data_IF_200090381755
#
_entry.id   IF_200090381755
#
_cell.length_a   1.000
_cell.length_b   1.000
_cell.length_c   1.000
_cell.angle_alpha   90.00
_cell.angle_beta   90.00
_cell.angle_gamma   90.00
#
_symmetry.space_group_name_H-M   'P 1'
#
loop_
_entity.id
_entity.type
_entity.pdbx_description
1 polymer ?
#
# COMPACT_ATOMS: atom_id res chain seq x y z
N UNK A 1 -1.83 -11.16 10.07
CA UNK A 1 -1.68 -10.15 9.35
C UNK A 1 0.02 -10.63 9.00
N UNK A 2 0.82 -11.61 9.38
CA UNK A 2 2.22 -11.57 9.82
C UNK A 2 2.88 -11.96 8.33
N UNK A 3 2.14 -12.32 7.55
CA UNK A 3 2.62 -12.75 6.29
C UNK A 3 2.47 -11.78 4.83
N UNK A 4 3.25 -11.77 3.90
CA UNK A 4 3.18 -10.26 2.91
C UNK A 4 1.85 -11.00 2.16
N UNK A 5 0.80 -9.78 1.66
CA UNK A 5 -0.11 -9.95 0.84
C UNK A 5 -0.06 -10.58 -0.33
N UNK A 6 -0.86 -11.28 -1.10
CA UNK A 6 -0.87 -11.87 -2.00
C UNK A 6 -1.47 -10.89 -3.25
N UNK A 7 -1.10 -9.76 -4.03
CA UNK A 7 -2.02 -9.68 -4.98
C UNK A 7 -1.84 -10.15 -6.63
N UNK A 8 -3.63 -10.44 -6.75
CA UNK A 8 -3.92 -11.13 -7.79
C UNK A 8 -4.37 -10.39 -8.92
N UNK A 9 -3.74 -9.50 -9.94
CA UNK A 9 -4.12 -8.46 -10.88
C UNK A 9 -5.08 -8.95 -11.95
N UNK A 10 -5.06 -10.41 -12.39
CA UNK A 10 -5.63 -11.10 -13.24
C UNK A 10 -7.29 -10.95 -13.28
N UNK A 11 -7.69 -10.67 -12.22
CA UNK A 11 -9.36 -10.06 -11.98
C UNK A 11 -9.90 -9.19 -12.20
N UNK A 12 -8.83 -8.00 -12.34
CA UNK A 12 -9.09 -6.51 -11.93
C UNK A 12 -9.20 -5.93 -13.84
N UNK A 13 -10.17 -5.00 -13.89
CA UNK A 13 -10.80 -4.91 -14.67
C UNK A 13 -9.53 -3.30 -15.32
N UNK A 14 -8.20 -3.46 -15.41
CA UNK A 14 -7.25 -2.60 -15.65
C UNK A 14 -6.90 -2.52 -16.74
N UNK A 15 -6.88 -1.54 -17.76
CA UNK A 15 -6.58 -1.26 -18.95
C UNK A 15 -5.66 -1.30 -19.31
N UNK A 16 -4.25 -2.77 -18.85
CA UNK A 16 -3.53 -2.94 -19.87
C UNK A 16 -2.83 -3.96 -18.92
N UNK A 17 -1.68 -4.76 -19.52
CA UNK A 17 -0.75 -5.45 -18.72
C UNK A 17 0.25 -4.93 -17.62
N UNK A 18 0.77 -3.76 -17.46
CA UNK A 18 1.17 -3.08 -16.33
C UNK A 18 2.24 -2.26 -17.26
N UNK A 19 3.41 -1.91 -16.75
CA UNK A 19 3.77 -2.22 -14.96
C UNK A 19 3.11 -1.64 -14.26
N UNK A 20 3.24 -1.78 -13.04
CA UNK A 20 2.23 -1.39 -11.42
C UNK A 20 3.19 -1.80 -10.56
N UNK A 21 2.70 -0.15 -9.99
CA UNK A 21 3.41 -0.01 -8.38
C UNK A 21 2.43 -0.50 -7.33
N UNK A 22 3.01 -1.43 -6.63
CA UNK A 22 2.02 -1.94 -5.52
C UNK A 22 2.82 -1.40 -4.00
N UNK A 23 1.90 -0.78 -3.53
CA UNK A 23 2.50 -0.66 -1.83
C UNK A 23 1.12 -0.48 -0.88
N UNK A 24 1.87 -0.90 0.17
CA UNK A 24 1.16 -0.87 1.80
C UNK A 24 1.17 0.28 2.51
N UNK A 25 0.90 1.45 3.10
CA UNK A 25 1.17 1.96 4.43
C UNK A 25 0.32 2.20 5.35
N UNK A 26 0.71 2.68 6.81
CA UNK A 26 -0.50 3.06 7.62
C UNK A 26 -0.04 4.45 7.85
N UNK A 27 -1.50 5.42 7.60
CA UNK A 27 -1.64 6.47 7.56
C UNK A 27 -1.85 7.19 8.76
N UNK A 28 -2.47 6.39 9.59
CA UNK A 28 -2.53 6.57 11.22
C UNK A 28 -1.01 6.66 11.89
N UNK A 29 -0.14 6.12 12.11
CA UNK A 29 1.52 6.67 12.72
C UNK A 29 1.40 7.73 12.80
N UNK A 30 1.07 8.76 12.20
CA UNK A 30 1.32 10.20 12.18
C UNK A 30 0.07 10.83 11.81
N UNK A 31 -0.24 11.91 12.28
CA UNK A 31 -1.56 12.65 11.85
C UNK A 31 -1.10 13.85 11.54
N UNK A 32 -0.02 13.85 10.06
CA UNK A 32 -0.03 14.90 9.60
C UNK A 32 -0.60 15.83 8.03
N UNK A 33 -0.19 17.03 7.63
CA UNK A 33 -0.30 18.23 6.81
C UNK A 33 0.43 18.67 5.92
N UNK A 34 1.35 17.83 5.08
CA UNK A 34 0.41 16.88 4.32
C UNK A 34 0.87 15.48 4.54
N UNK A 35 0.15 14.35 4.29
CA UNK A 35 0.10 13.02 4.73
C UNK A 35 1.29 11.99 4.93
N UNK A 36 2.12 11.85 5.55
CA UNK A 36 3.25 11.26 5.71
C UNK A 36 2.25 9.49 6.75
N UNK A 37 3.00 9.10 6.03
CA UNK A 37 2.76 7.24 6.19
C UNK A 37 3.94 6.37 6.79
N UNK A 38 3.89 5.35 7.54
CA UNK A 38 4.42 4.34 7.24
C UNK A 38 4.46 3.33 6.21
N UNK A 39 5.43 2.92 5.41
CA UNK A 39 5.89 2.22 4.58
C UNK A 39 5.52 0.75 5.16
N UNK A 40 5.21 -0.44 4.80
CA UNK A 40 4.76 -1.50 5.17
C UNK A 40 6.07 -2.52 3.96
N UNK A 41 5.42 -2.05 2.70
CA UNK A 41 6.41 -2.73 1.23
C UNK A 41 5.91 -2.05 0.55
N UNK A 42 6.85 -1.84 -1.08
CA UNK A 42 6.51 -1.83 -2.31
C UNK A 42 7.14 -2.99 -3.34
N UNK A 43 5.98 -2.66 -3.86
CA UNK A 43 6.51 -3.89 -5.01
C UNK A 43 6.31 -3.11 -6.65
N UNK A 44 7.05 -3.37 -7.18
CA UNK A 44 7.30 -2.61 -8.80
C UNK A 44 7.36 -3.35 -9.74
N UNK A 45 6.97 -2.33 -10.81
CA UNK A 45 7.20 -3.71 -12.18
C UNK A 45 6.03 -4.84 -12.31
N UNK A 46 4.94 -4.91 -11.42
CA UNK A 46 3.89 -5.70 -11.39
C UNK A 46 3.01 -5.64 -12.68
N UNK A 47 2.97 -7.39 -13.47
CA UNK A 47 2.13 -7.48 -14.32
C UNK A 47 0.79 -8.10 -14.40
N UNK A 48 -0.12 -8.13 -15.07
CA UNK A 48 -1.48 -8.65 -14.69
C UNK A 48 -1.52 -9.85 -14.69
N UNK A 49 -0.49 -10.48 -15.44
CA UNK A 49 -0.36 -12.45 -15.51
C UNK A 49 1.00 -13.11 -14.44
N UNK A 50 1.07 -11.89 -13.67
CA UNK A 50 2.13 -12.27 -12.43
C UNK A 50 1.19 -12.18 -10.88
N UNK A 51 2.03 -12.83 -9.87
CA UNK A 51 1.59 -13.05 -8.94
C UNK A 51 2.77 -12.01 -8.30
N UNK A 52 2.45 -11.70 -6.88
CA UNK A 52 3.75 -10.63 -6.31
C UNK A 52 4.69 -11.97 -5.23
N UNK A 53 5.63 -11.92 -5.33
CA UNK A 53 6.78 -12.70 -4.66
C UNK A 53 7.49 -11.35 -3.56
N UNK A 54 7.82 -12.04 -2.24
CA UNK A 54 8.49 -11.59 -1.58
C UNK A 54 9.70 -11.08 -2.25
N UNK A 55 10.10 -11.43 -2.95
CA UNK A 55 11.44 -11.53 -3.58
C UNK A 55 11.76 -10.04 -4.33
N UNK A 56 10.65 -9.90 -5.23
CA UNK A 56 10.05 -8.53 -6.01
C UNK A 56 10.01 -7.75 -5.19
N UNK A 57 10.19 -7.07 -3.87
CA UNK A 57 9.69 -5.83 -3.16
C UNK A 57 11.21 -5.15 -3.13
N UNK A 58 10.65 -3.98 -3.62
CA UNK A 58 12.18 -3.02 -3.40
C UNK A 58 11.94 -2.72 -2.09
N UNK A 59 11.10 -2.49 -0.89
CA UNK A 59 10.68 -2.52 0.22
C UNK A 59 10.31 -3.36 0.77
N UNK A 60 10.65 -4.41 1.47
CA UNK A 60 10.38 -6.07 1.98
C UNK A 60 9.48 -5.48 3.20
N UNK A 61 8.37 -7.06 2.91
CA UNK A 61 7.22 -6.78 3.60
C UNK A 61 7.70 -6.55 5.23
N UNK A 62 7.23 -5.71 6.07
CA UNK A 62 6.89 -5.40 7.50
C UNK A 62 5.72 -5.58 8.00
N UNK A 63 4.94 -6.78 8.77
CA UNK A 63 3.73 -6.70 9.29
C UNK A 63 3.46 -5.78 9.97
N UNK A 64 1.88 -5.63 10.07
CA UNK A 64 1.50 -4.77 10.72
C UNK A 64 1.81 -4.79 12.22
N UNK A 65 1.69 -3.59 13.33
CA UNK A 65 2.23 -3.76 14.44
C UNK A 65 1.67 -2.86 15.46
N UNK A 66 0.14 -2.48 15.28
CA UNK A 66 0.01 -1.16 16.09
C UNK A 66 0.17 -1.16 17.52
N UNK A 67 0.61 0.20 17.94
CA UNK A 67 0.67 0.17 19.48
C UNK A 67 -0.77 0.37 19.98
N UNK A 68 -0.43 0.09 21.46
CA UNK A 68 -2.15 0.05 22.08
C UNK A 68 -2.74 1.39 21.83
N UNK A 69 -4.35 1.18 21.39
CA UNK A 69 -4.53 2.51 21.11
C UNK A 69 -5.84 2.57 20.44
N UNK A 70 -6.23 3.39 19.71
CA UNK A 70 -6.96 3.15 18.20
C UNK A 70 -6.92 2.05 17.13
N UNK A 71 -7.45 1.64 16.55
CA UNK A 71 -6.67 0.51 15.34
C UNK A 71 -6.64 1.35 14.19
N UNK A 72 -5.57 1.02 13.81
CA UNK A 72 -4.70 1.97 12.17
C UNK A 72 -5.54 1.04 11.12
N UNK A 73 -5.54 1.85 10.17
CA UNK A 73 -6.08 1.57 8.93
C UNK A 73 -4.66 1.00 7.97
N UNK A 74 -4.56 0.04 7.15
CA UNK A 74 -3.78 -0.29 6.15
C UNK A 74 -4.26 -0.54 5.21
N UNK A 75 -3.84 0.77 4.22
CA UNK A 75 -4.04 0.65 2.76
C UNK A 75 -3.52 0.29 1.69
N UNK A 76 -3.76 -0.37 1.11
CA UNK A 76 -3.25 -0.94 -0.34
C UNK A 76 -3.36 0.33 -1.68
N UNK A 77 -2.46 0.37 -1.92
CA UNK A 77 -2.54 1.22 -3.11
C UNK A 77 -1.90 0.57 -4.57
N UNK A 78 -2.62 0.39 -5.57
CA UNK A 78 -1.95 -0.25 -6.98
C UNK A 78 -1.98 1.17 -7.63
N UNK A 79 -0.59 1.29 -8.65
CA UNK A 79 -0.70 2.71 -9.48
C UNK A 79 -0.26 2.30 -10.55
N UNK A 80 -0.36 2.34 -11.91
CA UNK A 80 0.08 2.30 -12.81
C UNK A 80 1.15 3.19 -13.09
N UNK A 81 2.64 2.29 -13.30
CA UNK A 81 3.89 3.06 -13.47
C UNK A 81 4.05 3.83 -14.68
N UNK A 82 4.16 4.93 -15.01
CA UNK A 82 4.71 5.30 -16.65
C UNK A 82 6.20 4.71 -17.14
N UNK A 83 6.07 5.70 -18.26
CA UNK A 83 6.91 4.94 -18.80
C UNK A 83 8.73 5.54 -18.47
N UNK A 84 9.76 4.43 -18.36
CA UNK A 84 10.76 4.69 -17.65
C UNK A 84 10.31 5.04 -16.51
N UNK A 85 9.89 4.74 -15.66
CA UNK A 85 9.53 4.80 -14.03
C UNK A 85 10.69 4.16 -13.21
N UNK A 86 11.38 5.04 -12.70
CA UNK A 86 12.48 4.81 -11.42
C UNK A 86 12.24 6.03 -10.10
N UNK A 87 12.61 5.24 -9.09
CA UNK A 87 12.53 5.43 -7.44
C UNK A 87 13.11 6.58 -7.37
N UNK A 88 13.29 7.99 -6.78
CA UNK A 88 14.60 8.76 -6.66
C UNK A 88 15.17 8.37 -5.44
N UNK A 89 16.63 8.51 -5.85
CA UNK A 89 17.10 8.14 -4.82
C UNK A 89 16.86 8.75 -3.16
N UNK A 90 16.60 9.79 -3.00
CA UNK A 90 15.63 10.17 -1.98
C UNK A 90 15.06 9.86 -1.24
N UNK A 91 14.55 8.51 -1.76
CA UNK A 91 13.68 7.89 -1.06
C UNK A 91 14.10 6.21 -0.52
N UNK A 92 15.28 6.45 -1.00
CA UNK A 92 16.23 4.75 -1.05
C UNK A 92 16.18 4.70 0.69
N UNK A 93 16.31 5.46 1.23
CA UNK A 93 16.29 5.01 3.16
C UNK A 93 15.17 4.94 3.60
N UNK A 94 13.77 5.04 3.22
CA UNK A 94 12.36 4.47 3.72
C UNK A 94 12.06 3.53 3.23
N UNK A 95 13.03 2.54 1.77
CA UNK A 95 12.63 1.19 1.39
C UNK A 95 13.50 0.46 1.90
N UNK A 96 14.79 0.65 2.07
CA UNK A 96 15.42 -0.47 2.61
C UNK A 96 15.19 -1.13 4.00
N UNK A 97 15.74 -2.44 4.19
CA UNK A 97 15.43 -2.67 5.34
C UNK A 97 16.90 -3.14 5.96
N UNK A 98 17.07 -2.30 6.88
CA UNK A 98 18.11 -2.71 7.80
C UNK A 98 18.01 -2.52 9.72
N UNK A 99 18.67 -2.34 10.35
CA UNK A 99 18.44 -2.48 11.85
C UNK A 99 17.37 -1.54 12.33
N UNK A 100 17.51 -0.51 11.60
CA UNK A 100 16.65 0.49 12.26
C UNK A 100 14.82 0.16 11.48
N UNK A 101 14.70 -1.02 11.02
CA UNK A 101 13.62 -1.32 10.78
C UNK A 101 12.51 -1.70 11.82
N UNK A 102 11.36 -1.03 11.69
CA UNK A 102 10.23 -0.08 11.11
C UNK A 102 10.80 1.80 10.93
N UNK A 103 11.51 2.28 12.18
CA UNK A 103 11.63 3.25 12.05
C UNK A 103 12.25 3.81 10.99
N UNK A 104 12.86 3.81 9.64
CA UNK A 104 13.35 4.23 9.27
C UNK A 104 12.10 4.48 7.83
N UNK A 105 11.00 3.95 7.82
CA UNK A 105 10.25 3.53 7.40
C UNK A 105 8.92 4.55 7.58
N UNK A 106 9.18 5.11 8.90
CA UNK A 106 8.18 6.02 9.08
C UNK A 106 8.36 7.45 8.75
N UNK A 107 6.82 8.34 8.61
CA UNK A 107 7.19 9.69 7.49
C UNK A 107 7.25 9.29 6.61
N UNK A 108 7.24 8.51 5.65
CA UNK A 108 7.66 8.19 4.23
C UNK A 108 6.54 9.23 3.75
N UNK A 109 6.71 10.62 2.75
CA UNK A 109 6.13 11.58 2.42
C UNK A 109 5.31 11.12 1.17
N UNK A 110 4.38 10.70 1.02
CA UNK A 110 3.60 9.59 0.58
C UNK A 110 3.19 10.57 -0.90
N UNK A 111 2.37 12.03 -0.64
CA UNK A 111 2.03 12.59 -1.74
C UNK A 111 3.09 12.99 -2.84
N UNK A 112 4.06 13.42 -2.22
CA UNK A 112 5.18 14.15 -2.60
C UNK A 112 6.07 12.76 -3.30
N UNK A 113 5.91 11.42 -3.06
CA UNK A 113 6.54 10.28 -3.90
C UNK A 113 5.92 10.34 -4.82
N UNK A 114 4.25 10.23 -4.95
CA UNK A 114 3.52 9.93 -6.19
C UNK A 114 4.05 11.09 -6.74
N UNK A 115 3.56 12.23 -6.57
CA UNK A 115 4.12 13.65 -7.56
C UNK A 115 5.56 13.22 -8.20
N UNK A 116 6.30 13.25 -7.52
CA UNK A 116 7.88 12.90 -8.03
C UNK A 116 8.11 11.83 -8.83
N UNK A 117 7.28 10.68 -8.88
CA UNK A 117 7.53 9.58 -10.01
C UNK A 117 6.35 9.96 -11.02
N UNK A 118 5.57 10.72 -11.08
CA UNK A 118 4.50 10.62 -11.73
C UNK A 118 3.79 9.75 -11.71
N UNK A 119 2.99 9.05 -10.65
CA UNK A 119 2.27 7.82 -10.58
C UNK A 119 1.00 8.40 -11.09
N UNK A 120 0.29 9.34 -10.86
CA UNK A 120 -1.09 9.69 -10.89
C UNK A 120 -1.76 9.25 -9.76
N UNK A 121 -2.96 8.90 -9.74
CA UNK A 121 -4.07 8.58 -9.07
C UNK A 121 -3.67 7.26 -9.32
N UNK A 122 -4.19 6.37 -8.09
CA UNK A 122 -4.01 4.59 -7.77
C UNK A 122 -5.55 4.36 -8.99
N UNK A 123 -4.96 3.38 -9.52
CA UNK A 123 -5.76 2.68 -10.38
C UNK A 123 -6.46 1.87 -9.51
N UNK A 124 -6.04 1.09 -8.54
CA UNK A 124 -7.33 0.41 -7.59
C UNK A 124 -6.64 0.28 -5.65
N UNK A 125 -7.58 -0.03 -4.89
CA UNK A 125 -7.04 0.09 -3.72
C UNK A 125 -7.89 -0.95 -2.94
N UNK A 126 -7.33 -0.92 -1.49
CA UNK A 126 -8.08 -1.83 -0.70
C UNK A 126 -7.56 -1.81 0.77
N UNK A 127 -8.34 -1.82 1.63
CA UNK A 127 -7.93 -1.59 2.91
C UNK A 127 -8.24 -2.51 3.77
N UNK A 128 -7.72 -2.90 5.11
CA UNK A 128 -8.18 -3.82 6.39
C UNK A 128 -7.54 -2.68 7.65
N UNK A 129 -8.56 -3.07 8.55
CA UNK A 129 -7.90 -2.23 9.78
C UNK A 129 -7.80 -3.31 11.01
N UNK A 130 -6.50 -3.22 11.67
CA UNK A 130 -5.98 -3.65 12.88
C UNK A 130 -5.60 -3.07 14.18
N UNK A 131 -5.84 -3.61 15.19
CA UNK A 131 -6.03 -2.90 16.53
C UNK A 131 -4.68 -4.02 16.94
N UNK A 132 -4.30 -3.12 18.25
CA UNK A 132 -2.45 -3.88 19.37
C UNK A 132 -2.87 -5.14 19.69
N UNK A 133 -2.36 -6.03 19.59
CA UNK A 133 -2.63 -7.20 20.33
C UNK A 133 -3.25 -7.75 21.53
N UNK A 134 -4.13 -7.93 22.30
CA UNK A 134 -4.34 -7.40 23.11
C UNK A 134 -3.83 -9.29 23.64
N UNK A 135 -3.43 -9.01 24.78
CA UNK A 135 -2.53 -9.84 25.55
C UNK A 135 -3.90 -10.93 26.46
N UNK A 136 -4.95 -11.31 25.66
CA UNK A 136 -6.08 -11.67 26.33
C UNK A 136 -5.85 -13.34 26.47
N UNK A 137 -5.89 -14.05 27.39
CA UNK A 137 -5.76 -15.64 27.52
C UNK A 137 -7.18 -15.55 27.20
N UNK A 138 -7.55 -16.17 26.04
CA UNK A 138 -9.11 -16.34 25.66
C UNK A 138 -9.62 -17.25 26.53
N UNK A 139 -10.51 -16.38 27.66
CA UNK A 139 -11.41 -16.98 28.16
C UNK A 139 -13.01 -16.98 27.02
N UNK A 140 -13.26 -18.12 26.42
CA UNK A 140 -14.91 -17.68 25.50
C UNK A 140 -15.31 -17.36 26.40
N UNK A 141 -16.29 -17.24 26.32
CA UNK A 141 -17.40 -16.70 26.69
C UNK A 141 -18.91 -16.17 25.54
N UNK A 142 -18.56 -17.06 24.82
CA UNK A 142 -19.87 -17.09 23.70
C UNK A 142 -21.34 -16.53 24.58
N UNK A 143 -21.60 -15.05 23.90
CA UNK A 143 -22.76 -14.46 23.66
C UNK A 143 -23.56 -14.53 22.18
N UNK A 144 -23.69 -15.39 21.63
CA UNK A 144 -24.46 -15.22 20.61
C UNK A 144 -26.16 -15.21 19.94
N UNK A 145 -26.45 -13.85 19.90
CA UNK A 145 -27.77 -13.82 19.22
C UNK A 145 -27.65 -14.53 17.96
N UNK A 146 -28.51 -15.14 17.52
CA UNK A 146 -28.77 -16.38 16.06
C UNK A 146 -29.35 -15.57 14.85
N UNK A 147 -28.90 -15.44 13.85
CA UNK A 147 -29.15 -17.04 12.96
C UNK A 147 -28.52 -17.07 11.58
N UNK A 148 -27.50 -17.81 11.04
CA UNK A 148 -27.97 -19.31 10.41
C UNK A 148 -26.93 -20.24 10.03
N UNK A 149 -27.36 -21.79 10.66
CA UNK A 149 -26.31 -22.70 9.63
C UNK A 149 -25.44 -23.30 10.50
N UNK A 150 -25.38 -24.15 11.26
CA UNK A 150 -24.49 -25.20 11.90
C UNK A 150 -23.75 -26.20 11.06
N UNK A 151 -22.31 -26.00 11.34
CA UNK A 151 -21.42 -26.92 11.03
C UNK A 151 -20.26 -27.49 11.86
N UNK A 152 -19.89 -28.27 12.61
CA UNK A 152 -19.10 -28.79 13.30
C UNK A 152 -17.61 -28.71 13.74
N UNK A 153 -16.91 -27.80 14.55
CA UNK A 153 -15.33 -27.66 14.50
C UNK A 153 -14.93 -28.70 14.41
N UNK A 154 -13.98 -28.72 13.49
CA UNK A 154 -12.26 -29.44 14.13
C UNK A 154 -11.53 -28.38 13.84
N UNK A 155 -10.40 -28.72 14.92
CA UNK A 155 -9.79 -27.18 14.76
C UNK A 155 -8.59 -27.11 13.55
N UNK A 156 -8.13 -25.88 13.09
CA UNK A 156 -6.97 -25.55 12.98
C UNK A 156 -6.51 -24.55 12.75
N UNK A 157 -5.22 -24.00 12.69
CA UNK A 157 -4.89 -22.21 13.08
C UNK A 157 -5.46 -21.61 12.06
N UNK A 158 -6.61 -20.57 11.84
CA UNK A 158 -6.83 -19.84 10.66
C UNK A 158 -6.04 -18.53 10.68
N UNK A 159 -5.49 -19.21 9.48
CA UNK A 159 -4.78 -17.71 8.88
C UNK A 159 -6.05 -16.56 7.98
N UNK A 160 -6.00 -15.56 8.61
CA UNK A 160 -6.84 -14.71 8.67
C UNK A 160 -7.02 -13.88 6.90
N UNK A 161 -7.03 -14.71 6.01
CA UNK A 161 -8.00 -13.89 4.51
C UNK A 161 -8.62 -12.98 4.44
N UNK A 162 -7.72 -11.99 4.24
CA UNK A 162 -9.17 -10.72 4.48
C UNK A 162 -9.62 -10.27 2.89
N UNK A 163 -10.45 -10.81 2.32
CA UNK A 163 -10.79 -10.16 1.23
C UNK A 163 -12.10 -9.05 1.42
N UNK A 164 -10.77 -8.00 0.62
CA UNK A 164 -11.57 -6.68 0.58
C UNK A 164 -11.96 -6.99 -0.89
N UNK A 165 -13.04 -5.90 -0.93
CA UNK A 165 -13.75 -5.25 -1.97
C UNK A 165 -12.36 -4.10 -3.05
N UNK A 166 -12.11 -4.53 -3.75
CA UNK A 166 -11.54 -3.96 -5.44
C UNK A 166 -12.37 -2.92 -5.66
N UNK A 167 -12.11 -1.80 -5.18
CA UNK A 167 -13.01 -0.45 -6.27
C UNK A 167 -11.86 -0.01 -6.88
N UNK A 168 -12.36 0.16 -8.15
CA UNK A 168 -11.86 0.78 -9.31
C UNK A 168 -12.11 2.66 -9.54
N UNK A 169 -11.03 3.29 -9.27
CA UNK A 169 -11.07 4.73 -9.29
C UNK A 169 -10.80 5.14 -10.84
N UNK A 170 -12.29 4.98 -10.82
CA UNK A 170 -12.98 5.95 -12.13
C UNK A 170 -12.03 7.68 -12.56
N UNK A 171 -11.11 8.00 -13.33
CA UNK A 171 -10.66 9.17 -13.42
C UNK A 171 -12.12 9.80 -14.03
N UNK A 172 -12.65 10.37 -13.02
CA UNK A 172 -13.23 11.49 -13.04
C UNK A 172 -13.38 13.23 -12.06
N UNK A 173 -12.11 13.56 -12.39
CA UNK A 173 -12.04 14.42 -11.79
C UNK A 173 -10.83 15.65 -12.35
N UNK A 174 -10.78 16.66 -13.06
CA UNK A 174 -9.89 17.65 -13.77
C UNK A 174 -9.32 18.17 -12.66
N UNK A 175 -8.08 17.72 -12.41
CA UNK A 175 -7.86 19.03 -11.49
C UNK A 175 -6.68 19.67 -12.43
N UNK A 176 -6.88 21.12 -13.02
CA UNK A 176 -6.17 21.87 -14.07
C UNK A 176 -4.73 22.10 -13.27
N UNK A 177 -3.55 21.21 -13.63
CA UNK A 177 -2.31 21.74 -13.42
C UNK A 177 -1.83 22.44 -14.29
N UNK A 178 -1.71 23.74 -14.09
CA UNK A 178 -1.32 24.38 -15.03
C UNK A 178 0.10 24.55 -15.02
N UNK A 179 1.00 24.03 -16.36
CA UNK A 179 2.22 23.90 -16.47
C UNK A 179 2.98 25.43 -17.01
N UNK A 180 3.38 26.05 -16.08
CA UNK A 180 3.94 27.32 -16.55
C UNK A 180 5.67 27.25 -17.11
N UNK A 181 5.55 26.57 -18.56
CA UNK A 181 6.73 26.45 -19.04
C UNK A 181 7.45 27.74 -19.78
N UNK A 182 8.79 27.79 -18.41
CA UNK A 182 9.59 29.17 -19.03
C UNK A 182 10.88 28.48 -19.82
N UNK A 183 10.16 28.62 -21.10
CA UNK A 183 11.06 28.80 -22.31
C UNK A 183 12.30 30.02 -22.21
N UNK A 184 13.83 29.52 -21.84
CA UNK A 184 14.79 30.42 -21.85
C UNK A 184 15.62 29.87 -22.98
N UNK A 185 15.34 30.31 -24.45
CA UNK A 185 16.22 30.42 -25.56
C UNK A 185 17.07 31.24 -25.16
N UNK A 186 18.73 30.99 -25.48
CA UNK A 186 19.47 32.22 -26.04
C UNK A 186 20.43 31.26 -26.59
N UNK A 187 20.64 31.38 -27.95
CA UNK A 187 21.77 31.39 -28.86
C UNK A 187 22.43 32.25 -29.28
N UNK A 188 23.65 32.69 -28.86
CA UNK A 188 24.89 33.12 -30.67
C UNK A 188 25.92 33.48 -30.04
N UNK A 189 27.49 33.05 -31.04
CA UNK A 189 28.11 33.54 -30.53
C UNK A 189 28.71 34.42 -31.06
N UNK A 190 29.75 34.94 -30.49
CA UNK A 190 30.95 35.88 -31.45
C UNK A 190 32.34 35.56 -30.27
#
# INVERSE_FOLDING_TARGET
THNAPTVHLNETSLSGSGPYLFMMVDPDINTTNPLYVGMHTMVVNLTTSGNTSAEDAVCSYFYPEPTAGAAHNYTFFLFKQPANFTIPKQYAPYLATTSKTPYNRINFPLVEFVKKTALGEPVAANYFKEAAESNATATSSGSSNASTATSTATGSAATSTHEGAAATVGQSGSYLMSVLAVVGALVAAV
#
